data_IF_237342255369
#
_entry.id   IF_237342255369
#
_cell.length_a   1.000
_cell.length_b   1.000
_cell.length_c   1.000
_cell.angle_alpha   90.00
_cell.angle_beta   90.00
_cell.angle_gamma   90.00
#
_symmetry.space_group_name_H-M   'P 1'
#
loop_
_entity.id
_entity.type
_entity.pdbx_description
1 polymer ?
#
# COMPACT_ATOMS: atom_id res chain seq x y z
N UNK A 1 -55.77 9.28 41.29
CA UNK A 1 -54.02 9.40 42.82
C UNK A 1 -53.50 8.06 42.62
N UNK A 2 -52.84 7.40 42.03
CA UNK A 2 -52.06 6.20 41.97
C UNK A 2 -50.69 6.13 42.32
N UNK A 3 -50.39 5.94 43.89
CA UNK A 3 -49.55 6.34 44.97
C UNK A 3 -48.37 4.71 44.85
N UNK A 4 -47.10 5.26 44.19
CA UNK A 4 -46.39 4.37 43.65
C UNK A 4 -45.90 4.39 45.71
N UNK A 5 -45.79 2.84 45.74
CA UNK A 5 -45.30 2.18 46.96
C UNK A 5 -43.76 2.35 47.00
N UNK A 6 -42.95 2.66 47.77
CA UNK A 6 -41.30 2.48 47.90
C UNK A 6 -40.76 1.36 47.79
N UNK A 7 -40.00 1.21 46.83
CA UNK A 7 -39.48 0.22 46.64
C UNK A 7 -38.72 -0.81 47.79
N UNK A 8 -38.73 -1.63 47.87
CA UNK A 8 -38.17 -2.53 48.97
C UNK A 8 -36.47 -2.63 48.81
N UNK A 9 -35.97 -2.68 50.23
CA UNK A 9 -34.47 -2.71 50.28
C UNK A 9 -34.05 -3.81 49.61
N UNK A 10 -34.36 -4.84 48.86
CA UNK A 10 -34.23 -5.76 48.36
C UNK A 10 -34.15 -5.50 46.41
N UNK A 11 -35.18 -4.30 46.37
CA UNK A 11 -35.42 -4.17 44.94
C UNK A 11 -33.77 -2.92 44.96
N UNK A 12 -33.79 -2.29 45.95
CA UNK A 12 -32.60 -1.16 46.00
C UNK A 12 -31.56 -1.47 45.30
N UNK A 13 -30.93 -2.85 46.44
CA UNK A 13 -29.83 -3.32 46.12
C UNK A 13 -29.44 -4.16 44.77
N UNK A 14 -30.67 -4.49 44.51
CA UNK A 14 -30.97 -5.18 43.01
C UNK A 14 -31.04 -4.10 41.88
N UNK A 15 -30.97 -3.23 41.97
CA UNK A 15 -31.09 -1.80 40.87
C UNK A 15 -29.51 -1.42 41.02
N UNK A 16 -29.41 -0.96 42.24
CA UNK A 16 -27.74 -0.88 42.10
C UNK A 16 -27.06 -1.74 41.59
N UNK A 17 -27.05 -3.07 41.78
CA UNK A 17 -26.11 -3.56 41.46
C UNK A 17 -26.51 -3.94 40.10
N UNK A 18 -27.49 -3.84 39.40
CA UNK A 18 -27.97 -3.74 37.63
C UNK A 18 -27.04 -2.33 36.91
N UNK A 19 -27.38 -1.60 37.99
CA UNK A 19 -26.49 -0.03 37.41
C UNK A 19 -24.72 -0.25 37.54
N UNK A 20 -24.63 -0.90 38.50
CA UNK A 20 -22.81 -1.14 38.14
C UNK A 20 -22.51 -2.08 37.40
N UNK A 21 -23.31 -3.20 37.03
CA UNK A 21 -22.85 -3.98 35.85
C UNK A 21 -22.96 -3.31 34.00
N UNK A 22 -24.30 -2.25 34.44
CA UNK A 22 -24.21 -1.81 32.57
C UNK A 22 -23.23 -0.53 32.95
N UNK A 23 -22.63 0.07 33.66
CA UNK A 23 -21.57 0.82 33.86
C UNK A 23 -20.65 0.22 33.06
N UNK A 24 -20.10 -0.80 33.83
CA UNK A 24 -18.86 -1.78 33.78
C UNK A 24 -18.81 -2.59 32.26
N UNK A 25 -20.37 -2.79 32.10
CA UNK A 25 -20.38 -3.29 30.33
C UNK A 25 -20.65 -2.20 29.40
N UNK A 26 -20.41 -0.67 29.79
CA UNK A 26 -20.23 0.44 28.76
C UNK A 26 -19.00 0.55 28.98
N UNK A 27 -18.26 0.17 29.60
CA UNK A 27 -16.87 0.93 29.82
C UNK A 27 -16.19 -0.02 29.15
N UNK A 28 -16.57 -1.59 29.09
CA UNK A 28 -15.69 -2.51 28.38
C UNK A 28 -15.64 -2.58 26.85
N UNK A 29 -16.88 -2.02 26.41
CA UNK A 29 -17.73 -1.63 24.88
C UNK A 29 -16.67 -0.42 24.51
N UNK A 30 -16.65 0.48 25.40
CA UNK A 30 -16.11 1.84 24.83
C UNK A 30 -14.72 1.36 24.44
N UNK A 31 -13.36 0.37 25.56
CA UNK A 31 -12.29 0.15 25.51
C UNK A 31 -11.93 -0.97 24.47
N UNK A 32 -13.18 -2.10 23.98
CA UNK A 32 -13.32 -2.47 22.92
C UNK A 32 -13.60 -1.66 21.35
N UNK A 33 -14.09 -0.55 21.62
CA UNK A 33 -14.67 0.22 20.04
C UNK A 33 -13.50 1.06 20.05
N UNK A 34 -12.52 1.88 21.18
CA UNK A 34 -11.25 2.55 21.08
C UNK A 34 -10.12 1.33 20.59
N UNK A 35 -9.58 0.30 20.79
CA UNK A 35 -8.99 -0.32 20.58
C UNK A 35 -9.44 -1.14 19.18
N UNK A 36 -10.52 -1.26 18.38
CA UNK A 36 -10.36 -1.19 17.37
C UNK A 36 -10.13 -0.26 16.29
N UNK A 37 -10.18 1.39 17.17
CA UNK A 37 -9.76 2.16 16.02
C UNK A 37 -8.86 2.97 16.64
N UNK A 38 -7.58 1.88 16.60
CA UNK A 38 -6.26 2.32 16.79
C UNK A 38 -5.67 2.72 15.44
N UNK A 39 -5.16 4.47 15.63
CA UNK A 39 -4.67 4.92 14.84
C UNK A 39 -3.27 4.05 13.90
N UNK A 40 -3.61 3.94 13.36
CA UNK A 40 -2.33 3.28 12.27
C UNK A 40 -1.50 4.54 11.53
N UNK A 41 -0.22 4.65 11.75
CA UNK A 41 0.98 5.77 11.29
C UNK A 41 1.69 4.88 10.34
N UNK A 42 1.61 5.77 8.54
CA UNK A 42 2.22 4.93 7.90
C UNK A 42 3.89 6.09 8.05
N UNK A 43 5.12 5.13 8.46
CA UNK A 43 6.14 5.41 9.50
C UNK A 43 7.10 5.71 8.29
N UNK A 44 7.43 4.80 6.68
CA UNK A 44 8.12 4.63 5.88
C UNK A 44 7.49 4.40 4.72
N UNK A 45 8.19 4.84 3.29
CA UNK A 45 7.55 5.06 2.02
C UNK A 45 8.47 4.69 0.87
N UNK A 46 8.16 3.44 0.48
CA UNK A 46 9.12 3.27 -0.46
C UNK A 46 8.35 3.30 -2.26
N UNK A 47 8.52 3.79 -3.15
CA UNK A 47 7.31 4.08 -4.64
C UNK A 47 8.37 3.82 -5.92
N UNK A 48 8.40 3.29 -6.74
CA UNK A 48 8.68 3.78 -8.42
C UNK A 48 7.96 3.77 -9.06
N UNK A 49 7.89 4.89 -9.74
CA UNK A 49 6.70 5.44 -10.42
C UNK A 49 7.51 5.95 -12.05
N UNK A 50 6.85 6.05 -13.04
CA UNK A 50 7.43 6.48 -14.45
C UNK A 50 7.76 8.20 -13.52
N UNK A 51 9.15 8.41 -14.60
CA UNK A 51 10.03 9.78 -14.60
C UNK A 51 10.57 10.33 -12.83
N UNK A 52 10.18 9.07 -11.71
CA UNK A 52 10.01 9.52 -10.27
C UNK A 52 10.86 8.09 -9.75
N UNK A 53 12.10 7.86 -8.99
CA UNK A 53 12.70 6.65 -8.54
C UNK A 53 12.19 6.64 -7.01
N UNK A 54 11.78 7.50 -6.30
CA UNK A 54 12.08 8.13 -5.03
C UNK A 54 10.34 8.30 -4.74
N UNK A 55 9.77 8.79 -3.54
CA UNK A 55 8.75 9.48 -3.13
C UNK A 55 9.23 11.11 -3.39
N UNK A 56 10.60 11.28 -3.17
CA UNK A 56 11.29 12.76 -3.40
C UNK A 56 10.73 13.27 -4.84
N UNK A 57 11.68 12.69 -5.71
CA UNK A 57 11.13 12.67 -7.05
C UNK A 57 9.72 12.37 -7.52
N UNK A 58 8.79 11.59 -6.82
CA UNK A 58 7.37 11.15 -7.18
C UNK A 58 6.80 12.68 -6.81
N UNK A 59 7.22 13.68 -5.39
CA UNK A 59 6.36 14.23 -5.16
C UNK A 59 6.88 15.87 -6.14
N UNK A 60 8.04 16.02 -6.23
CA UNK A 60 8.90 16.65 -7.05
C UNK A 60 7.95 16.88 -8.35
N UNK A 61 7.69 15.83 -9.02
CA UNK A 61 6.61 15.52 -10.47
C UNK A 61 5.28 15.55 -10.30
N UNK A 62 4.38 15.39 -9.26
CA UNK A 62 3.35 16.25 -8.64
C UNK A 62 3.05 17.33 -9.04
N UNK A 63 4.34 18.44 -7.80
CA UNK A 63 4.19 19.55 -7.97
C UNK A 63 4.42 20.31 -8.77
N UNK A 64 5.02 19.76 -9.71
CA UNK A 64 5.49 20.53 -10.78
C UNK A 64 4.71 20.33 -12.01
N UNK A 65 3.08 19.36 -12.01
CA UNK A 65 2.51 18.93 -13.23
C UNK A 65 3.04 18.46 -14.25
N UNK A 66 3.94 17.87 -13.83
CA UNK A 66 4.80 16.96 -15.28
C UNK A 66 3.79 16.02 -15.66
N UNK A 67 3.53 15.73 -16.94
CA UNK A 67 2.73 14.24 -17.69
C UNK A 67 4.21 13.26 -17.81
N UNK A 68 4.15 12.23 -17.08
CA UNK A 68 5.23 11.46 -17.67
C UNK A 68 4.70 10.31 -18.42
N UNK A 69 3.93 10.42 -19.36
CA UNK A 69 2.95 9.35 -20.16
C UNK A 69 3.94 9.74 -21.59
N UNK A 70 4.40 8.79 -22.34
CA UNK A 70 5.16 8.84 -23.59
C UNK A 70 4.82 7.54 -24.16
N UNK A 71 5.32 7.89 -25.82
CA UNK A 71 5.02 6.25 -26.92
C UNK A 71 5.24 5.15 -25.73
N UNK A 72 5.06 4.03 -26.26
CA UNK A 72 5.80 2.80 -25.87
C UNK A 72 6.58 2.35 -26.40
N UNK A 73 7.72 2.57 -25.80
CA UNK A 73 9.24 2.21 -25.65
C UNK A 73 9.30 0.92 -27.28
N UNK A 74 10.29 0.68 -28.31
CA UNK A 74 10.55 0.14 -28.87
C UNK A 74 11.31 -1.22 -28.23
N UNK A 75 11.76 -1.00 -26.94
CA UNK A 75 12.40 -1.86 -26.52
C UNK A 75 11.48 -3.02 -25.73
N UNK A 76 10.28 -2.16 -25.23
CA UNK A 76 9.07 -3.37 -24.86
C UNK A 76 8.73 -4.31 -26.16
N UNK A 77 8.24 -3.74 -27.19
CA UNK A 77 7.84 -4.64 -27.93
C UNK A 77 7.12 -3.39 -29.66
N UNK A 78 7.35 -4.24 -30.49
CA UNK A 78 7.23 -3.43 -31.60
C UNK A 78 5.92 -2.61 -31.73
N UNK A 79 5.49 -1.32 -31.48
CA UNK A 79 4.46 -0.81 -31.56
C UNK A 79 3.73 -0.78 -32.30
N UNK A 80 4.76 -0.29 -33.48
CA UNK A 80 4.16 -0.06 -35.33
C UNK A 80 3.31 -1.65 -35.79
N UNK A 81 4.03 -2.37 -35.41
CA UNK A 81 3.11 -3.68 -35.40
C UNK A 81 1.80 -4.04 -35.19
N UNK A 82 1.85 -3.17 -33.93
CA UNK A 82 0.23 -3.76 -33.06
C UNK A 82 -1.09 -2.46 -32.69
N UNK A 83 -0.21 -1.36 -33.49
CA UNK A 83 -1.09 -0.24 -33.51
C UNK A 83 -2.14 -0.28 -34.30
N UNK A 84 -3.58 0.20 -34.24
CA UNK A 84 -4.39 0.36 -35.28
C UNK A 84 -5.60 1.45 -34.69
N UNK A 85 -5.59 2.78 -35.41
CA UNK A 85 -6.78 3.51 -34.77
C UNK A 85 -7.97 2.85 -34.70
N UNK A 86 -8.49 2.13 -35.55
CA UNK A 86 -10.07 1.26 -35.23
C UNK A 86 -9.54 0.76 -33.91
N UNK A 87 -10.99 1.44 -33.33
CA UNK A 87 -11.21 0.24 -31.84
C UNK A 87 -10.95 -1.32 -31.87
N UNK A 88 -11.70 -1.72 -32.75
CA UNK A 88 -12.46 -3.00 -33.19
C UNK A 88 -11.62 -3.68 -34.27
N UNK A 89 -10.12 -3.28 -34.75
CA UNK A 89 -9.34 -4.44 -34.93
C UNK A 89 -9.21 -5.34 -34.88
N UNK A 90 -9.10 -6.57 -35.12
CA UNK A 90 -9.01 -7.71 -34.46
C UNK A 90 -7.18 -8.16 -34.06
N UNK A 91 -6.89 -8.22 -32.66
CA UNK A 91 -5.02 -8.35 -32.83
C UNK A 91 -4.74 -6.96 -32.51
N UNK A 92 -5.12 -6.03 -32.75
CA UNK A 92 -4.27 -4.81 -32.70
C UNK A 92 -4.82 -3.88 -31.08
N UNK A 93 -4.51 -2.96 -31.41
CA UNK A 93 -4.59 -1.92 -29.78
C UNK A 93 -4.36 -0.27 -30.69
N UNK A 94 -5.38 0.23 -30.14
CA UNK A 94 -5.31 1.60 -30.72
C UNK A 94 -5.07 2.42 -29.43
N UNK A 95 -4.72 2.06 -28.44
CA UNK A 95 -3.74 3.09 -27.37
C UNK A 95 -2.53 2.90 -28.25
N UNK A 96 -1.24 3.99 -28.14
CA UNK A 96 0.19 3.83 -28.33
C UNK A 96 1.00 4.84 -27.16
N UNK A 97 0.15 5.30 -26.39
CA UNK A 97 1.23 6.08 -25.03
C UNK A 97 0.74 4.83 -24.39
N UNK A 98 1.78 5.46 -23.20
CA UNK A 98 1.78 4.73 -21.54
C UNK A 98 2.86 5.41 -20.67
N UNK A 99 2.24 5.09 -19.34
CA UNK A 99 3.53 5.92 -18.40
C UNK A 99 4.77 4.25 -17.91
N UNK A 100 5.68 4.20 -18.24
CA UNK A 100 7.01 3.20 -18.19
C UNK A 100 7.86 3.27 -17.22
N UNK A 101 8.30 2.46 -16.29
CA UNK A 101 9.81 2.42 -15.72
C UNK A 101 10.91 2.31 -16.71
N UNK A 102 11.37 3.39 -17.11
CA UNK A 102 12.49 2.98 -18.44
C UNK A 102 14.07 3.36 -17.74
N UNK A 103 14.60 3.34 -18.70
CA UNK A 103 15.90 3.34 -18.30
C UNK A 103 16.39 4.90 -18.45
N UNK A 104 15.62 5.98 -18.64
CA UNK A 104 15.90 7.01 -18.50
C UNK A 104 15.95 7.33 -16.73
N UNK A 105 14.85 6.99 -16.09
CA UNK A 105 14.31 7.15 -14.76
C UNK A 105 15.20 5.98 -13.90
N UNK A 106 15.06 5.11 -14.24
CA UNK A 106 16.01 3.82 -13.47
C UNK A 106 16.56 3.11 -14.84
N UNK A 107 18.12 3.56 -14.82
CA UNK A 107 19.25 3.42 -15.41
C UNK A 107 19.54 1.59 -15.87
N UNK A 108 19.10 0.96 -14.44
CA UNK A 108 19.19 -0.44 -15.15
C UNK A 108 18.04 -0.82 -15.57
N UNK A 109 16.84 -0.47 -16.07
CA UNK A 109 15.84 -0.92 -16.33
C UNK A 109 14.96 -2.07 -14.96
N UNK A 110 14.12 -2.45 -15.64
CA UNK A 110 12.94 -3.29 -14.74
C UNK A 110 13.49 -4.73 -14.97
N UNK A 111 14.82 -5.00 -16.09
CA UNK A 111 15.34 -6.05 -15.99
C UNK A 111 16.09 -6.38 -14.93
N UNK A 112 16.80 -5.11 -14.05
CA UNK A 112 17.90 -4.83 -13.55
C UNK A 112 17.10 -5.34 -11.82
N UNK A 113 18.05 -6.43 -11.13
CA UNK A 113 17.92 -6.39 -9.38
C UNK A 113 19.07 -6.64 -8.98
N UNK A 114 18.91 -6.51 -7.75
CA UNK A 114 20.62 -6.63 -7.21
C UNK A 114 20.20 -8.32 -6.33
N UNK A 115 20.14 -9.15 -7.06
CA UNK A 115 20.12 -10.69 -6.70
C UNK A 115 21.04 -11.31 -5.40
N UNK A 116 22.18 -10.95 -5.59
CA UNK A 116 23.25 -10.99 -4.23
C UNK A 116 22.50 -10.52 -2.87
N UNK A 117 22.34 -8.95 -3.16
CA UNK A 117 21.66 -8.59 -1.80
C UNK A 117 20.58 -9.25 -1.06
N UNK A 118 19.65 -9.70 -1.70
CA UNK A 118 18.46 -10.90 -1.52
C UNK A 118 19.08 -11.73 -1.53
N UNK A 119 20.00 -12.81 -1.04
CA UNK A 119 20.65 -14.16 -1.34
C UNK A 119 20.10 -15.12 -2.48
N UNK A 120 19.67 -14.56 -3.45
CA UNK A 120 18.93 -15.19 -5.02
C UNK A 120 19.83 -14.86 -5.75
N UNK A 121 20.47 -16.70 -6.53
CA UNK A 121 20.92 -17.13 -7.14
C UNK A 121 21.03 -16.41 -8.66
N UNK A 122 21.87 -15.97 -9.07
CA UNK A 122 21.59 -15.45 -10.93
C UNK A 122 20.69 -16.07 -11.51
N UNK A 123 20.36 -17.18 -11.90
CA UNK A 123 20.16 -17.80 -12.05
C UNK A 123 18.75 -17.88 -12.13
N UNK A 124 17.96 -17.78 -10.77
CA UNK A 124 16.75 -17.86 -10.03
C UNK A 124 16.22 -16.53 -10.23
N UNK A 125 17.08 -15.31 -10.37
CA UNK A 125 16.59 -14.34 -10.70
C UNK A 125 16.29 -14.18 -12.30
N UNK A 126 17.05 -14.62 -12.97
CA UNK A 126 16.40 -14.05 -14.58
C UNK A 126 15.49 -14.85 -14.46
N UNK A 127 14.97 -15.75 -13.94
CA UNK A 127 13.71 -16.44 -14.08
C UNK A 127 11.94 -15.76 -13.33
N UNK A 128 12.72 -14.92 -12.01
CA UNK A 128 11.74 -14.33 -11.64
C UNK A 128 10.77 -13.11 -12.68
N UNK A 129 9.80 -13.16 -12.20
CA UNK A 129 8.75 -11.87 -12.69
C UNK A 129 9.19 -10.78 -12.03
N UNK A 130 9.73 -9.86 -13.28
CA UNK A 130 9.96 -8.31 -12.73
C UNK A 130 9.11 -7.66 -11.56
N UNK A 131 7.67 -8.03 -11.48
CA UNK A 131 7.10 -7.29 -10.35
C UNK A 131 7.64 -7.80 -8.99
N UNK A 132 7.96 -8.94 -9.40
CA UNK A 132 8.87 -9.83 -7.65
C UNK A 132 10.01 -8.95 -7.07
N UNK A 133 10.79 -8.99 -8.57
CA UNK A 133 11.90 -8.21 -8.49
C UNK A 133 11.92 -6.89 -7.54
N UNK A 134 11.08 -5.95 -8.30
CA UNK A 134 10.54 -4.58 -8.02
C UNK A 134 9.92 -4.80 -6.37
N UNK A 135 9.21 -5.37 -6.46
CA UNK A 135 8.21 -5.35 -4.96
C UNK A 135 9.71 -5.50 -3.56
N UNK A 136 10.41 -6.68 -3.87
CA UNK A 136 11.31 -6.82 -2.98
C UNK A 136 12.23 -5.24 -2.53
N UNK A 137 12.77 -4.81 -3.45
CA UNK A 137 13.55 -3.37 -3.67
C UNK A 137 12.80 -2.20 -3.05
N UNK A 138 11.63 -2.16 -3.56
CA UNK A 138 10.72 -1.23 -2.89
C UNK A 138 10.31 -1.25 -1.39
N UNK A 139 10.04 -2.63 -1.51
CA UNK A 139 9.79 -3.19 0.41
C UNK A 139 11.02 -2.99 1.20
N UNK A 140 12.16 -3.10 0.50
CA UNK A 140 13.13 -2.53 1.22
C UNK A 140 13.79 -1.05 1.51
N UNK A 141 13.44 -0.50 0.26
CA UNK A 141 13.51 1.28 0.60
C UNK A 141 12.71 2.01 1.32
N UNK A 142 11.38 1.22 1.24
CA UNK A 142 10.02 1.81 2.62
C UNK A 142 10.56 1.63 3.82
N UNK A 143 11.26 0.09 4.33
CA UNK A 143 12.13 0.05 5.35
C UNK A 143 13.30 0.62 6.18
N UNK A 144 14.27 1.04 5.07
CA UNK A 144 14.60 1.93 5.34
C UNK A 144 14.67 3.34 5.36
N UNK A 145 13.48 3.72 4.51
CA UNK A 145 12.86 5.15 4.77
C UNK A 145 12.03 5.58 6.09
N UNK A 146 11.42 3.89 6.60
CA UNK A 146 11.36 4.28 8.23
C UNK A 146 11.93 4.40 9.41
N UNK A 147 13.20 4.13 8.62
CA UNK A 147 14.69 4.37 9.55
C UNK A 147 14.52 3.19 10.81
N UNK A 148 13.85 1.93 10.11
CA UNK A 148 13.91 0.78 11.04
C UNK A 148 14.56 -0.35 10.65
N UNK A 149 16.35 -0.52 11.09
CA UNK A 149 17.02 -2.03 10.57
C UNK A 149 15.89 -3.39 10.49
N UNK A 150 15.98 -3.62 9.43
CA UNK A 150 15.26 -4.23 8.90
C UNK A 150 15.73 -5.94 9.39
N UNK A 151 16.22 -6.60 10.19
CA UNK A 151 16.87 -7.23 10.96
C UNK A 151 15.99 -7.26 12.40
N UNK A 152 15.63 -6.34 12.70
CA UNK A 152 14.81 -6.00 14.42
C UNK A 152 13.02 -6.38 13.86
N UNK A 153 12.85 -6.64 12.47
CA UNK A 153 11.27 -7.04 12.11
C UNK A 153 11.34 -7.99 12.33
N UNK A 154 10.37 -8.45 13.67
CA UNK A 154 9.80 -10.24 13.70
C UNK A 154 8.20 -9.92 13.24
N UNK A 155 8.19 -11.54 12.83
CA UNK A 155 7.23 -12.06 12.76
C UNK A 155 6.26 -13.01 13.92
#
# INVERSE_FOLDING_TARGET
>A
MTQQSPASTSQRKALTQAYLVIQDLKAQLKAAEEGNREPIAIIGLGCRFPGALDPEAFWQLLRDGVDATREIPKERWDIDAYYDPAPDTPGKMNVRRGAFLDKETMPWGIEGFDADFFRISPREAMSMDPQQRLLLEVSWEAIESAGIPAHQLRN
#
